data_IF_408142399104
#
_entry.id   IF_408142399104
#
_cell.length_a   1.000
_cell.length_b   1.000
_cell.length_c   1.000
_cell.angle_alpha   90.00
_cell.angle_beta   90.00
_cell.angle_gamma   90.00
#
_symmetry.space_group_name_H-M   'P 1'
#
loop_
_entity.id
_entity.type
_entity.pdbx_description
1 polymer ?
#
# COMPACT_ATOMS: atom_id res chain seq x y z
N UNK A 1 18.55 3.38 -13.64
CA UNK A 1 20.14 3.18 -12.59
C UNK A 1 19.36 2.80 -11.56
N UNK A 2 18.59 2.57 -10.59
CA UNK A 2 17.67 2.23 -9.15
C UNK A 2 18.06 0.50 -9.18
N UNK A 3 18.97 -0.26 -10.03
CA UNK A 3 18.81 -1.21 -10.34
C UNK A 3 20.06 -1.90 -9.30
N UNK A 4 20.80 -1.11 -9.22
CA UNK A 4 22.10 -1.63 -8.33
C UNK A 4 22.61 -1.20 -6.93
N UNK A 5 21.01 -0.57 -6.15
CA UNK A 5 21.55 -0.37 -4.72
C UNK A 5 20.80 -1.22 -4.09
N UNK A 6 19.96 -1.80 -4.49
CA UNK A 6 19.66 -3.16 -3.72
C UNK A 6 19.99 -4.38 -3.55
N UNK A 7 21.52 -4.49 -4.28
CA UNK A 7 22.28 -5.56 -4.03
C UNK A 7 22.73 -5.83 -3.44
N UNK A 8 22.78 -5.10 -2.55
CA UNK A 8 23.52 -5.18 -1.12
C UNK A 8 22.58 -5.93 -0.43
N UNK A 9 21.73 -5.44 -0.18
CA UNK A 9 20.88 -6.72 0.61
C UNK A 9 20.58 -7.74 0.24
N UNK A 10 20.26 -8.08 -0.98
CA UNK A 10 19.55 -9.73 -1.34
C UNK A 10 20.42 -10.07 -2.43
N UNK A 11 21.51 -11.19 -2.54
CA UNK A 11 21.50 -11.57 -3.65
C UNK A 11 20.58 -13.16 -4.02
N UNK A 12 18.94 -12.94 -3.79
CA UNK A 12 18.15 -13.60 -3.90
C UNK A 12 17.83 -13.46 -5.61
N UNK A 13 18.07 -14.07 -6.35
CA UNK A 13 17.50 -14.38 -7.38
C UNK A 13 16.61 -15.40 -7.56
N UNK A 14 15.15 -15.09 -7.12
CA UNK A 14 14.50 -16.67 -7.00
C UNK A 14 13.79 -16.33 -8.56
N UNK A 15 12.74 -17.86 -9.03
CA UNK A 15 12.50 -18.08 -9.96
C UNK A 15 10.44 -17.94 -9.40
N UNK A 16 10.16 -16.96 -10.29
CA UNK A 16 8.66 -16.67 -9.93
C UNK A 16 7.96 -17.18 -10.74
N UNK A 17 6.27 -17.76 -10.37
CA UNK A 17 5.46 -17.58 -11.54
C UNK A 17 4.34 -16.66 -11.44
N UNK A 18 4.15 -16.16 -12.59
CA UNK A 18 2.57 -15.10 -12.15
C UNK A 18 1.87 -15.38 -13.23
N UNK A 19 0.29 -16.04 -12.51
CA UNK A 19 -0.44 -16.82 -13.47
C UNK A 19 -1.40 -15.15 -13.69
N UNK A 20 -1.55 -14.77 -14.68
CA UNK A 20 -2.00 -14.11 -15.04
C UNK A 20 -1.76 -12.92 -15.84
N UNK A 21 -1.79 -12.04 -16.94
CA UNK A 21 -1.46 -11.14 -16.93
C UNK A 21 -2.46 -9.54 -16.87
N UNK A 22 -3.36 -9.91 -16.55
CA UNK A 22 -3.91 -8.68 -16.30
C UNK A 22 -3.68 -7.59 -15.30
N UNK A 23 -4.06 -6.38 -14.53
CA UNK A 23 -3.69 -5.24 -14.06
C UNK A 23 -2.52 -5.69 -13.04
N UNK A 24 -2.90 -6.63 -11.98
CA UNK A 24 -2.83 -7.30 -10.69
C UNK A 24 -0.89 -7.54 -10.92
N UNK A 25 -1.46 -8.22 -12.17
CA UNK A 25 -0.38 -9.69 -12.42
C UNK A 25 0.99 -8.97 -13.28
N UNK A 26 0.54 -8.05 -13.98
CA UNK A 26 1.32 -7.48 -15.12
C UNK A 26 2.25 -6.87 -14.04
N UNK A 27 1.80 -5.80 -13.20
CA UNK A 27 2.05 -4.90 -12.37
C UNK A 27 2.85 -5.59 -11.04
N UNK A 28 2.39 -7.10 -10.30
CA UNK A 28 3.89 -7.51 -10.25
C UNK A 28 5.09 -8.26 -10.97
N UNK A 29 4.67 -8.62 -12.15
CA UNK A 29 5.87 -9.03 -12.38
C UNK A 29 6.28 -7.95 -13.15
N UNK A 30 6.13 -6.72 -12.99
CA UNK A 30 7.06 -5.58 -13.44
C UNK A 30 7.76 -5.25 -11.64
N UNK A 31 7.19 -5.09 -11.05
CA UNK A 31 7.97 -5.08 -9.52
C UNK A 31 8.80 -6.02 -9.05
N UNK A 32 8.68 -7.56 -9.58
CA UNK A 32 9.45 -8.40 -8.87
C UNK A 32 10.75 -8.53 -10.14
N UNK A 33 10.51 -8.81 -11.19
CA UNK A 33 11.55 -8.53 -12.58
C UNK A 33 12.42 -7.22 -12.03
N UNK A 34 12.19 -5.68 -11.54
CA UNK A 34 13.03 -4.41 -11.51
C UNK A 34 13.85 -5.10 -10.15
N UNK A 35 13.59 -5.94 -9.29
CA UNK A 35 14.53 -6.43 -7.81
C UNK A 35 15.02 -7.39 -8.35
N UNK A 36 15.24 -7.65 -9.78
CA UNK A 36 16.23 -8.89 -9.94
C UNK A 36 15.54 -10.32 -9.83
N UNK A 37 14.47 -10.86 -9.63
CA UNK A 37 14.16 -11.71 -9.80
C UNK A 37 14.26 -12.47 -11.18
N UNK A 38 13.82 -13.77 -11.13
CA UNK A 38 13.42 -14.26 -12.69
C UNK A 38 11.88 -14.45 -13.04
N UNK A 39 11.68 -13.73 -13.50
CA UNK A 39 9.51 -13.91 -13.93
C UNK A 39 9.32 -14.66 -14.87
N UNK A 40 8.37 -15.77 -14.92
CA UNK A 40 7.76 -16.12 -15.81
C UNK A 40 6.40 -15.51 -15.95
N UNK A 41 5.91 -15.20 -16.68
CA UNK A 41 3.94 -14.83 -16.73
C UNK A 41 3.10 -15.97 -17.56
N UNK A 42 2.29 -16.55 -17.16
CA UNK A 42 0.92 -17.35 -17.98
C UNK A 42 -0.13 -16.83 -18.01
N UNK A 43 -0.96 -16.68 -19.25
CA UNK A 43 -2.03 -15.95 -19.60
C UNK A 43 -2.53 -16.32 -20.62
N UNK A 44 -3.88 -16.10 -21.23
CA UNK A 44 -4.30 -16.98 -21.91
C UNK A 44 -4.88 -15.82 -23.02
N UNK A 45 -4.75 -15.08 -22.86
CA UNK A 45 -5.23 -13.55 -23.83
C UNK A 45 -3.35 -13.19 -24.14
N UNK A 46 -3.29 -13.52 -25.91
CA UNK A 46 -2.18 -13.07 -26.24
C UNK A 46 -1.97 -11.46 -26.43
N UNK A 47 -3.05 -10.73 -26.62
CA UNK A 47 -2.55 -9.50 -26.60
C UNK A 47 -1.92 -9.16 -25.07
N UNK A 48 -2.74 -9.19 -24.00
CA UNK A 48 -2.00 -9.41 -22.83
C UNK A 48 -0.37 -9.56 -22.41
N UNK A 49 -0.28 -10.33 -23.41
CA UNK A 49 1.09 -11.38 -23.53
C UNK A 49 2.22 -10.45 -24.18
N UNK A 50 2.21 -9.92 -25.36
CA UNK A 50 2.54 -9.16 -26.18
C UNK A 50 3.10 -7.48 -25.42
N UNK A 51 1.73 -7.28 -24.37
CA UNK A 51 2.02 -5.92 -23.75
C UNK A 51 2.90 -6.06 -22.51
N UNK A 52 3.27 -7.26 -21.73
CA UNK A 52 3.75 -7.98 -21.04
C UNK A 52 5.52 -7.97 -21.75
N UNK A 53 5.55 -9.07 -22.94
CA UNK A 53 6.66 -8.93 -23.67
C UNK A 53 7.39 -7.97 -24.33
N UNK A 54 6.69 -7.62 -24.91
CA UNK A 54 7.11 -5.66 -25.02
C UNK A 54 7.84 -4.70 -23.87
N UNK A 55 7.29 -4.90 -22.60
CA UNK A 55 7.69 -3.60 -21.48
C UNK A 55 8.93 -4.69 -20.37
N UNK A 56 8.36 -5.59 -20.73
CA UNK A 56 9.57 -6.53 -19.60
C UNK A 56 10.32 -7.54 -19.87
N UNK A 57 11.07 -7.95 -19.16
CA UNK A 57 12.13 -8.80 -19.58
C UNK A 57 11.79 -10.43 -18.81
N UNK A 58 10.74 -10.83 -18.95
CA UNK A 58 10.41 -12.07 -18.63
C UNK A 58 9.94 -13.22 -19.30
N UNK A 59 10.03 -14.27 -19.35
CA UNK A 59 9.41 -15.41 -20.02
C UNK A 59 8.07 -15.56 -20.01
N UNK A 60 7.44 -15.30 -21.15
CA UNK A 60 6.04 -15.25 -21.44
C UNK A 60 5.59 -16.82 -22.13
N UNK A 61 4.64 -17.46 -21.01
CA UNK A 61 3.76 -18.80 -21.66
C UNK A 61 2.33 -18.17 -22.03
N UNK A 62 1.98 -18.83 -23.15
CA UNK A 62 0.49 -18.80 -23.36
C UNK A 62 -0.05 -20.03 -22.86
N UNK A 63 -1.34 -19.92 -22.16
CA UNK A 63 -1.92 -21.05 -22.08
C UNK A 63 -2.79 -20.84 -20.20
N UNK A 64 -3.00 -21.61 -19.81
CA UNK A 64 -3.67 -21.31 -18.50
C UNK A 64 -3.24 -22.39 -17.14
N UNK A 65 -2.90 -21.30 -16.19
CA UNK A 65 -2.28 -21.83 -14.68
C UNK A 65 -2.53 -23.49 -14.32
N UNK A 66 -3.72 -23.60 -14.83
CA UNK A 66 -4.46 -24.87 -14.10
C UNK A 66 -4.32 -26.20 -15.19
N UNK A 67 -3.48 -26.00 -16.43
CA UNK A 67 -2.57 -26.86 -16.96
C UNK A 67 -1.23 -27.66 -16.38
N UNK A 68 -0.85 -28.51 -16.29
CA UNK A 68 0.39 -28.94 -15.24
C UNK A 68 1.60 -28.18 -16.73
N UNK A 69 1.66 -28.66 -18.33
CA UNK A 69 2.20 -28.58 -18.95
C UNK A 69 2.86 -27.47 -19.00
N UNK A 70 1.73 -25.97 -18.97
CA UNK A 70 1.98 -25.10 -19.00
C UNK A 70 2.79 -24.56 -17.82
N UNK A 71 2.72 -24.99 -16.70
CA UNK A 71 3.18 -24.51 -15.20
C UNK A 71 4.60 -24.99 -15.95
N UNK A 72 4.92 -26.26 -16.10
CA UNK A 72 6.01 -26.63 -16.63
C UNK A 72 7.06 -26.31 -17.09
N UNK A 73 6.56 -25.26 -18.79
CA UNK A 73 7.11 -24.68 -19.80
C UNK A 73 7.57 -23.28 -18.89
N UNK A 74 6.44 -22.23 -18.03
CA UNK A 74 6.60 -21.66 -16.97
C UNK A 74 7.97 -21.84 -16.25
N UNK A 75 8.82 -23.37 -16.29
CA UNK A 75 9.71 -23.58 -14.98
C UNK A 75 9.27 -23.86 -13.43
N UNK A 76 7.88 -24.33 -13.60
CA UNK A 76 7.25 -24.78 -12.39
C UNK A 76 8.35 -25.75 -11.04
N UNK A 77 9.37 -26.59 -11.84
CA UNK A 77 10.06 -27.44 -11.03
C UNK A 77 11.67 -26.51 -10.56
N UNK A 78 11.52 -25.57 -10.66
CA UNK A 78 12.63 -24.56 -10.10
C UNK A 78 12.28 -23.09 -9.58
N UNK A 79 10.44 -23.25 -9.64
CA UNK A 79 10.16 -22.08 -8.79
C UNK A 79 10.10 -21.95 -7.45
N UNK A 80 10.24 -20.70 -6.45
CA UNK A 80 10.36 -20.73 -5.44
C UNK A 80 8.88 -19.88 -4.92
N UNK A 81 8.11 -19.56 -5.89
CA UNK A 81 6.93 -18.60 -5.58
C UNK A 81 6.21 -18.74 -6.51
N UNK A 82 4.48 -19.11 -6.74
CA UNK A 82 3.68 -19.02 -7.48
C UNK A 82 2.86 -17.93 -7.37
N UNK A 83 2.56 -17.31 -7.39
CA UNK A 83 1.45 -15.96 -7.58
C UNK A 83 0.32 -16.19 -8.85
N UNK A 84 -0.66 -16.48 -8.23
CA UNK A 84 -2.20 -16.83 -9.46
C UNK A 84 -2.79 -15.34 -8.63
N UNK A 85 -3.42 -14.67 -9.75
CA UNK A 85 -4.02 -13.20 -9.22
C UNK A 85 -4.70 -13.56 -11.01
N UNK A 86 -5.08 -14.14 -11.56
CA UNK A 86 -5.96 -14.08 -12.36
C UNK A 86 -7.60 -13.40 -11.91
N UNK A 87 -9.06 -13.07 -12.90
CA UNK A 87 -9.74 -12.37 -12.51
C UNK A 87 -10.99 -13.76 -12.32
N UNK A 88 -10.09 -15.19 -12.34
CA UNK A 88 -11.00 -16.39 -12.09
C UNK A 88 -10.65 -17.17 -11.03
N UNK A 89 -11.17 -16.55 -9.82
CA UNK A 89 -11.18 -17.70 -8.27
C UNK A 89 -10.68 -18.97 -8.45
N UNK A 90 -11.27 -19.88 -8.76
CA UNK A 90 -10.96 -21.46 -9.05
C UNK A 90 -9.81 -21.41 -10.05
N UNK A 91 -9.21 -20.51 -11.02
CA UNK A 91 -7.78 -20.28 -11.47
C UNK A 91 -7.09 -20.34 -10.51
N UNK A 92 -7.00 -19.67 -9.80
CA UNK A 92 -5.94 -18.97 -9.20
C UNK A 92 -5.98 -20.66 -8.06
N UNK A 93 -6.56 -20.92 -7.47
CA UNK A 93 -7.06 -21.76 -6.41
C UNK A 93 -6.60 -23.26 -6.93
N UNK A 94 -6.80 -23.79 -8.12
CA UNK A 94 -6.19 -24.90 -8.81
C UNK A 94 -4.78 -24.70 -9.17
N UNK A 95 -4.03 -23.37 -9.68
CA UNK A 95 -2.61 -23.32 -10.08
C UNK A 95 -2.00 -23.36 -8.42
N UNK A 96 -2.20 -22.66 -7.73
CA UNK A 96 -1.89 -22.60 -6.42
C UNK A 96 -2.04 -23.98 -6.00
N UNK A 97 -2.70 -24.80 -5.90
CA UNK A 97 -2.49 -26.45 -5.93
C UNK A 97 -1.55 -27.07 -6.72
N UNK A 98 -1.99 -27.30 -7.52
CA UNK A 98 -0.52 -27.64 -8.68
C UNK A 98 0.87 -26.93 -7.97
N UNK A 99 1.14 -26.13 -7.86
CA UNK A 99 2.31 -25.09 -7.79
C UNK A 99 2.54 -26.02 -6.06
N UNK A 100 1.71 -26.02 -5.27
CA UNK A 100 2.40 -26.83 -3.60
C UNK A 100 2.43 -28.51 -4.20
N UNK A 101 1.95 -28.93 -4.91
CA UNK A 101 1.82 -30.20 -5.36
C UNK A 101 3.52 -30.65 -5.89
N UNK A 102 3.64 -29.73 -6.68
CA UNK A 102 5.15 -29.75 -7.25
C UNK A 102 6.05 -29.65 -6.22
N UNK A 103 5.83 -28.91 -5.24
CA UNK A 103 6.81 -28.71 -3.94
C UNK A 103 7.20 -27.16 -3.93
N UNK A 104 6.94 -26.52 -4.76
CA UNK A 104 6.89 -25.14 -4.82
C UNK A 104 6.64 -24.46 -3.59
N UNK A 105 7.89 -23.70 -2.52
CA UNK A 105 7.88 -23.44 -0.63
C UNK A 105 6.78 -22.42 -1.01
N UNK A 106 6.60 -21.58 -1.74
CA UNK A 106 5.62 -20.46 -1.41
C UNK A 106 4.31 -20.02 -2.68
N UNK A 107 3.30 -20.29 -2.47
CA UNK A 107 2.03 -19.29 -3.07
C UNK A 107 0.82 -18.69 -2.39
N UNK A 108 1.11 -17.48 -3.49
CA UNK A 108 -0.26 -16.68 -3.44
C UNK A 108 -1.13 -16.65 -4.16
N UNK A 109 -2.15 -16.37 -3.67
CA UNK A 109 -3.53 -16.65 -4.29
C UNK A 109 -4.96 -15.42 -4.14
N UNK A 110 -5.23 -15.06 -5.49
CA UNK A 110 -6.09 -13.68 -5.37
C UNK A 110 -7.18 -14.13 -5.52
N UNK A 111 -8.29 -14.14 -4.19
CA UNK A 111 -9.78 -14.39 -4.27
C UNK A 111 -10.40 -13.19 -3.98
N UNK A 112 -11.54 -13.12 -4.76
CA UNK A 112 -12.56 -12.16 -4.70
C UNK A 112 -14.14 -12.87 -4.08
N UNK A 113 -14.18 -13.80 -4.54
CA UNK A 113 -15.68 -14.48 -3.93
C UNK A 113 -16.07 -14.20 -2.71
N UNK A 114 -17.31 -14.05 -2.45
CA UNK A 114 -17.99 -13.91 -1.49
C UNK A 114 -18.07 -15.08 -0.38
N UNK A 115 -18.71 -16.05 -1.13
CA UNK A 115 -18.65 -17.05 -0.59
C UNK A 115 -17.61 -17.82 -0.14
N UNK A 116 -16.30 -17.90 -0.22
CA UNK A 116 -14.98 -17.71 -0.07
C UNK A 116 -14.23 -17.14 1.36
N UNK A 117 -14.61 -16.44 2.03
CA UNK A 117 -14.36 -15.34 2.70
C UNK A 117 -14.11 -15.80 4.40
N UNK A 118 -13.69 -15.44 4.84
CA UNK A 118 -14.04 -15.88 6.77
C UNK A 118 -13.70 -16.76 6.83
N UNK A 119 -14.26 -17.95 7.83
CA UNK A 119 -13.94 -19.19 7.96
C UNK A 119 -13.96 -20.01 6.49
N UNK A 120 -14.50 -20.04 5.60
CA UNK A 120 -14.66 -20.74 4.45
C UNK A 120 -13.29 -20.65 3.87
N UNK A 121 -12.59 -19.21 3.48
CA UNK A 121 -11.24 -18.88 3.43
C UNK A 121 -10.07 -19.66 3.62
N UNK A 122 -10.40 -19.98 5.22
CA UNK A 122 -9.34 -20.66 5.93
C UNK A 122 -9.42 -22.18 5.81
N UNK A 123 -10.32 -22.43 5.57
CA UNK A 123 -11.09 -23.37 5.56
C UNK A 123 -9.88 -24.31 4.20
N UNK A 124 -10.17 -23.15 2.96
CA UNK A 124 -9.87 -23.78 1.35
C UNK A 124 -8.46 -23.20 1.34
N UNK A 125 -7.85 -22.27 2.04
CA UNK A 125 -6.60 -21.62 2.25
C UNK A 125 -5.63 -22.89 3.08
N UNK A 126 -6.28 -23.84 3.94
CA UNK A 126 -5.45 -24.89 4.78
C UNK A 126 -5.80 -25.88 3.70
N UNK A 127 -6.57 -26.32 3.41
CA UNK A 127 -6.97 -27.62 2.10
C UNK A 127 -6.26 -27.43 0.89
N UNK A 128 -5.76 -26.37 0.27
CA UNK A 128 -5.04 -25.91 -0.75
C UNK A 128 -3.47 -25.89 -0.41
N UNK A 129 -3.12 -25.43 1.02
CA UNK A 129 -1.99 -24.55 0.88
C UNK A 129 -1.53 -23.46 0.67
N UNK A 130 -2.38 -22.55 0.09
CA UNK A 130 -1.62 -21.15 0.13
C UNK A 130 -1.07 -20.48 1.09
N UNK A 131 0.09 -19.93 1.03
CA UNK A 131 0.85 -19.42 2.14
C UNK A 131 -0.01 -18.05 2.30
N UNK A 132 -0.28 -17.49 1.11
CA UNK A 132 -0.83 -16.36 1.46
C UNK A 132 -2.50 -16.28 0.40
N UNK A 133 -3.51 -15.36 1.19
CA UNK A 133 -5.06 -15.32 0.13
C UNK A 133 -5.07 -13.87 0.64
N UNK A 134 -5.34 -13.28 -0.80
CA UNK A 134 -5.40 -11.55 -1.13
C UNK A 134 -6.64 -11.62 -2.00
N UNK A 135 -7.07 -10.86 -1.23
CA UNK A 135 -8.34 -9.73 -1.71
C UNK A 135 -8.20 -7.99 -1.94
N UNK A 136 -8.32 -7.79 -3.49
CA UNK A 136 -7.79 -6.19 -3.21
C UNK A 136 -8.96 -5.48 -2.75
N UNK A 137 -9.86 -5.91 -2.86
CA UNK A 137 -11.05 -5.12 -1.55
C UNK A 137 -10.30 -4.51 -0.18
N UNK A 138 -10.23 -5.71 0.39
CA UNK A 138 -10.10 -5.89 1.60
C UNK A 138 -8.21 -5.13 2.03
N UNK A 139 -7.51 -5.33 1.10
CA UNK A 139 -6.28 -4.80 0.91
C UNK A 139 -6.26 -3.28 0.67
N UNK A 140 -7.39 -2.54 -0.16
CA UNK A 140 -7.52 -1.43 -0.13
C UNK A 140 -8.45 -0.75 0.69
N UNK A 141 -9.18 -1.30 1.56
CA UNK A 141 -10.32 -1.15 2.72
C UNK A 141 -9.38 -0.61 4.20
N UNK A 142 -7.96 -1.85 3.99
CA UNK A 142 -7.21 -1.33 4.91
C UNK A 142 -6.25 -0.37 5.10
N UNK A 143 -5.41 -0.30 3.55
CA UNK A 143 -5.27 1.47 3.21
C UNK A 143 -6.09 2.51 3.74
N UNK A 144 -7.22 2.51 3.56
CA UNK A 144 -8.29 3.20 3.78
C UNK A 144 -8.03 3.94 5.04
N UNK A 145 -8.57 2.95 6.11
CA UNK A 145 -8.33 2.58 7.50
C UNK A 145 -7.13 3.55 8.17
N UNK A 146 -6.64 2.94 7.11
CA UNK A 146 -4.85 3.41 8.10
C UNK A 146 -5.10 4.76 7.86
N UNK A 147 -5.28 5.26 6.06
CA UNK A 147 -5.36 7.10 5.61
C UNK A 147 -6.34 7.25 7.32
N UNK A 148 -7.50 7.16 7.37
CA UNK A 148 -8.27 7.58 8.46
C UNK A 148 -7.43 7.61 9.87
N UNK A 149 -6.42 6.80 9.99
CA UNK A 149 -6.12 7.29 11.35
C UNK A 149 -4.93 8.34 11.43
N UNK A 150 -5.05 8.89 10.53
CA UNK A 150 -3.93 10.03 10.12
C UNK A 150 -4.14 11.18 8.82
N UNK A 151 -5.18 12.11 9.00
CA UNK A 151 -5.73 13.57 8.99
C UNK A 151 -4.78 14.12 7.70
N UNK A 152 -5.19 13.91 6.55
CA UNK A 152 -4.11 14.79 5.67
C UNK A 152 -2.76 14.25 5.25
N UNK A 153 -2.44 12.82 5.61
CA UNK A 153 -1.39 12.17 4.96
C UNK A 153 -2.01 11.74 4.09
N UNK A 154 -0.97 11.17 2.73
CA UNK A 154 -1.72 10.63 1.55
C UNK A 154 -1.26 8.99 1.55
N UNK A 155 -0.06 8.76 2.59
CA UNK A 155 0.26 7.48 2.26
C UNK A 155 0.70 7.49 4.25
N UNK A 156 0.53 6.01 4.53
CA UNK A 156 0.93 5.74 6.20
C UNK A 156 1.28 4.19 6.05
N UNK A 157 2.76 3.97 6.63
CA UNK A 157 2.84 2.24 6.96
C UNK A 157 3.25 2.42 8.40
N UNK A 158 2.93 1.03 9.29
CA UNK A 158 2.92 1.05 10.32
C UNK A 158 4.13 -0.38 9.99
N UNK A 159 5.15 -0.52 10.85
CA UNK A 159 6.53 -1.07 10.73
C UNK A 159 6.70 -1.43 12.48
N UNK A 160 7.19 -2.41 12.75
CA UNK A 160 7.88 -2.42 13.96
C UNK A 160 7.03 -2.77 14.93
N UNK A 161 6.53 -3.99 14.39
CA UNK A 161 4.79 -4.31 15.60
C UNK A 161 4.24 -3.01 15.81
N UNK A 162 3.83 -2.04 14.81
CA UNK A 162 3.50 -0.71 15.26
C UNK A 162 4.26 0.76 15.88
N UNK A 163 5.30 0.35 16.36
CA UNK A 163 6.16 1.06 17.33
C UNK A 163 6.59 2.03 16.55
N UNK A 164 7.14 2.01 14.86
CA UNK A 164 7.61 3.07 14.16
C UNK A 164 6.41 3.48 12.85
N UNK A 165 5.98 4.55 12.80
CA UNK A 165 5.23 4.89 11.70
C UNK A 165 5.67 5.75 10.40
N UNK A 166 5.31 5.82 9.25
CA UNK A 166 5.90 6.19 7.91
C UNK A 166 4.82 7.03 7.90
N UNK A 167 4.50 8.76 7.90
CA UNK A 167 3.82 9.15 6.76
C UNK A 167 4.44 10.37 5.44
N UNK A 168 3.75 9.97 4.75
CA UNK A 168 3.94 10.19 3.73
C UNK A 168 2.82 11.34 3.38
N UNK A 169 3.22 12.60 3.24
CA UNK A 169 2.17 14.26 2.81
C UNK A 169 2.95 15.39 2.26
N UNK A 170 2.38 16.14 1.38
CA UNK A 170 2.74 17.29 0.63
C UNK A 170 2.97 18.14 2.03
N UNK A 171 4.09 18.91 2.05
CA UNK A 171 4.23 19.79 2.55
C UNK A 171 3.37 21.38 2.76
N UNK A 172 2.24 21.63 2.89
CA UNK A 172 1.79 23.17 3.11
C UNK A 172 2.26 24.32 3.70
N UNK A 173 2.07 25.30 2.58
CA UNK A 173 2.62 26.52 3.29
C UNK A 173 2.16 27.15 4.57
N UNK A 174 3.16 27.48 5.51
CA UNK A 174 2.69 27.71 6.77
C UNK A 174 2.90 26.73 7.89
N UNK A 175 3.15 25.18 7.08
CA UNK A 175 3.74 23.70 8.48
C UNK A 175 5.22 24.26 9.05
N UNK A 176 5.27 24.21 10.37
CA UNK A 176 5.94 24.14 10.83
C UNK A 176 7.42 23.92 10.11
N UNK A 177 7.49 22.70 10.17
CA UNK A 177 8.68 22.23 9.02
C UNK A 177 9.35 22.90 7.73
N UNK A 178 8.13 24.29 7.17
CA UNK A 178 8.55 24.50 5.83
C UNK A 178 9.19 25.47 6.25
N UNK A 179 10.31 25.73 4.75
CA UNK A 179 11.34 26.71 4.96
C UNK A 179 12.61 26.37 6.45
N UNK A 180 12.73 25.79 7.08
CA UNK A 180 13.96 24.86 7.94
C UNK A 180 14.52 24.22 6.62
N UNK A 181 15.85 24.14 7.55
CA UNK A 181 16.73 22.95 6.75
C UNK A 181 16.54 22.23 7.69
N UNK A 182 17.10 20.50 7.24
CA UNK A 182 17.04 19.74 7.94
C UNK A 182 18.44 19.84 8.81
N UNK A 183 19.49 20.28 8.91
CA UNK A 183 20.07 20.54 10.42
C UNK A 183 19.50 21.19 11.51
N UNK A 184 18.93 22.21 10.70
CA UNK A 184 18.01 23.42 12.15
C UNK A 184 17.47 22.69 12.70
N UNK A 185 16.28 21.59 11.89
CA UNK A 185 15.61 20.56 12.64
C UNK A 185 16.26 19.55 13.66
N UNK A 186 17.38 19.23 13.08
CA UNK A 186 17.90 18.42 14.17
C UNK A 186 18.77 19.05 15.33
N UNK A 187 18.91 20.50 15.01
CA UNK A 187 19.70 21.00 16.40
C UNK A 187 18.20 21.19 17.58
N UNK A 188 17.14 21.34 16.53
CA UNK A 188 15.76 21.65 17.69
C UNK A 188 15.82 20.69 18.65
N UNK A 189 15.97 19.27 18.00
CA UNK A 189 15.12 17.92 18.62
C UNK A 189 16.79 17.18 19.09
N UNK A 190 17.68 17.40 19.52
CA UNK A 190 18.85 16.80 20.39
C UNK A 190 18.56 16.89 21.57
N UNK A 191 18.93 15.66 22.35
CA UNK A 191 19.46 14.59 21.90
C UNK A 191 18.72 13.66 21.52
N UNK A 192 17.36 13.80 21.70
CA UNK A 192 16.26 12.19 21.63
C UNK A 192 15.54 12.82 20.15
N UNK A 193 15.66 12.26 19.24
CA UNK A 193 14.71 12.04 17.84
C UNK A 193 13.82 11.62 18.16
N UNK A 194 12.60 11.74 17.77
CA UNK A 194 11.43 11.00 18.04
C UNK A 194 10.86 10.84 16.26
N UNK A 195 11.82 11.18 15.18
CA UNK A 195 11.36 11.34 13.65
C UNK A 195 12.85 11.73 13.15
N UNK A 196 12.33 11.37 11.90
CA UNK A 196 13.34 11.97 11.09
C UNK A 196 12.52 12.34 9.38
N UNK A 197 13.06 12.99 8.80
CA UNK A 197 12.66 13.26 7.00
C UNK A 197 13.40 12.01 6.30
N UNK A 198 12.71 10.97 5.94
CA UNK A 198 13.51 9.96 5.62
C UNK A 198 13.48 9.97 3.57
N UNK A 199 12.46 10.74 2.99
CA UNK A 199 12.60 11.39 1.74
C UNK A 199 11.67 12.11 1.43
N UNK A 200 12.07 13.03 0.10
CA UNK A 200 11.86 14.02 -0.60
C UNK A 200 11.50 14.24 -1.85
N UNK A 201 10.28 14.39 -2.45
CA UNK A 201 9.91 14.47 -4.01
C UNK A 201 9.47 15.55 -4.14
N UNK A 202 10.76 16.96 -5.23
CA UNK A 202 9.70 17.90 -5.30
C UNK A 202 10.15 17.94 -6.75
N UNK A 203 9.27 18.04 -7.74
CA UNK A 203 9.08 18.08 -9.42
C UNK A 203 9.37 16.67 -9.85
N UNK A 204 8.73 15.54 -9.34
CA UNK A 204 9.14 14.04 -9.47
C UNK A 204 10.58 13.87 -9.40
N UNK A 205 11.37 14.32 -8.52
CA UNK A 205 12.77 13.87 -8.27
C UNK A 205 12.44 13.64 -6.77
N UNK A 206 12.61 12.22 -6.61
CA UNK A 206 13.02 11.62 -4.96
C UNK A 206 14.26 11.17 -4.71
N UNK A 207 14.86 12.30 -3.54
CA UNK A 207 15.74 12.16 -3.11
C UNK A 207 16.32 11.55 -1.22
N UNK A 208 16.84 11.24 -0.97
CA UNK A 208 17.26 11.22 0.51
C UNK A 208 17.54 12.14 1.05
N UNK A 209 17.10 13.40 1.52
CA UNK A 209 17.72 14.57 2.14
C UNK A 209 18.73 15.05 3.15
N UNK A 210 19.73 15.81 2.61
CA UNK A 210 20.76 15.87 3.67
C UNK A 210 20.42 16.69 4.34
N UNK A 211 21.61 17.17 5.30
CA UNK A 211 21.37 18.00 6.33
C UNK A 211 21.30 19.70 5.96
N UNK A 212 21.97 20.02 4.51
CA UNK A 212 21.23 21.33 3.88
C UNK A 212 20.36 21.34 3.30
N UNK A 213 19.64 20.71 2.88
CA UNK A 213 18.35 20.89 2.19
C UNK A 213 17.49 21.25 3.10
N UNK A 214 16.72 22.16 2.18
CA UNK A 214 15.77 23.08 2.71
C UNK A 214 14.35 22.55 2.33
N UNK A 215 13.61 22.95 3.38
CA UNK A 215 12.32 21.71 2.76
C UNK A 215 11.59 23.18 2.41
N UNK A 216 10.50 23.02 1.51
CA UNK A 216 9.65 24.28 0.87
C UNK A 216 8.13 23.71 0.37
N UNK A 217 7.41 24.37 0.48
CA UNK A 217 5.86 24.03 -0.18
C UNK A 217 5.77 23.40 -1.13
N UNK A 218 4.89 22.36 -1.56
CA UNK A 218 4.81 21.42 -2.24
C UNK A 218 5.57 20.51 -2.26
N UNK A 219 6.80 20.56 -1.48
CA UNK A 219 7.68 18.99 -1.59
C UNK A 219 6.47 18.11 -0.20
N UNK A 220 6.60 16.48 -1.45
CA UNK A 220 6.19 15.27 -0.70
C UNK A 220 7.73 14.77 0.31
N UNK A 221 6.90 15.09 1.24
CA UNK A 221 7.94 14.25 2.31
C UNK A 221 7.31 12.93 2.83
N UNK A 222 8.41 11.68 3.11
CA UNK A 222 8.16 10.79 4.13
C UNK A 222 8.76 10.84 5.30
N UNK A 223 7.87 11.16 6.53
CA UNK A 223 8.81 11.09 7.84
C UNK A 223 8.76 9.62 8.72
N UNK A 224 9.71 9.48 8.94
CA UNK A 224 9.63 8.15 9.83
C UNK A 224 9.58 8.55 11.53
N UNK A 225 9.08 8.42 12.05
CA UNK A 225 8.40 8.41 13.52
C UNK A 225 8.36 7.33 14.21
N UNK A 226 8.92 7.78 15.79
CA UNK A 226 8.42 6.62 16.81
C UNK A 226 6.01 7.19 16.84
N UNK A 227 5.83 5.78 17.04
CA UNK A 227 4.35 5.76 17.16
C UNK A 227 3.89 6.92 18.19
N UNK A 228 4.54 7.19 19.21
CA UNK A 228 4.29 8.04 20.32
C UNK A 228 4.05 9.32 20.24
N UNK A 229 4.89 9.88 19.02
CA UNK A 229 5.50 11.23 18.35
C UNK A 229 4.32 11.28 17.22
N UNK A 230 3.69 10.47 16.67
CA UNK A 230 2.74 10.75 15.65
C UNK A 230 1.80 12.02 14.99
N UNK A 231 1.11 12.47 16.78
CA UNK A 231 0.72 13.51 16.82
C UNK A 231 1.56 14.75 16.76
N UNK A 232 2.57 14.81 17.18
CA UNK A 232 3.73 15.97 17.16
C UNK A 232 4.06 16.12 16.18
N UNK A 233 4.81 15.13 15.17
CA UNK A 233 4.80 15.14 13.53
C UNK A 233 3.64 15.32 12.93
N UNK A 234 2.95 15.19 13.20
CA UNK A 234 1.60 15.87 12.19
C UNK A 234 1.51 17.50 11.92
N UNK A 235 1.11 18.01 13.59
CA UNK A 235 1.66 18.97 13.37
C UNK A 235 2.65 19.70 13.58
N UNK A 236 3.80 19.32 13.17
CA UNK A 236 5.20 20.20 12.69
C UNK A 236 4.51 20.00 11.03
N UNK A 237 4.43 18.71 10.42
CA UNK A 237 3.84 18.25 9.37
C UNK A 237 2.65 19.94 8.61
N UNK A 238 1.89 20.15 9.53
CA UNK A 238 1.05 20.98 8.88
C UNK A 238 -0.21 20.51 8.79
N UNK A 239 -0.31 18.96 9.64
CA UNK A 239 -1.35 18.01 9.63
C UNK A 239 -2.66 17.88 10.59
N UNK A 240 -3.38 18.00 10.67
CA UNK A 240 -4.08 17.83 12.07
C UNK A 240 -4.11 16.76 12.74
N UNK A 241 -4.08 16.92 13.83
CA UNK A 241 -4.16 15.92 14.75
C UNK A 241 -5.42 15.43 15.12
N UNK A 242 -5.35 14.16 15.32
CA UNK A 242 -6.25 13.15 15.34
C UNK A 242 -7.08 12.34 14.51
N UNK A 243 -8.44 12.08 14.88
CA UNK A 243 -9.12 10.57 13.92
C UNK A 243 -9.97 11.21 13.27
N UNK A 244 -10.61 11.40 12.06
CA UNK A 244 -11.61 11.56 11.10
C UNK A 244 -12.96 11.03 12.13
N UNK A 245 -14.25 11.80 12.46
CA UNK A 245 -14.82 11.53 12.92
C UNK A 245 -16.44 11.34 12.31
N UNK A 246 -16.32 11.97 10.91
CA UNK A 246 -17.24 11.94 9.86
C UNK A 246 -16.92 11.43 8.82
N UNK A 247 -17.20 10.23 8.09
CA UNK A 247 -16.79 9.40 6.68
C UNK A 247 -18.09 9.35 6.23
N UNK A 248 -18.18 9.83 4.83
CA UNK A 248 -18.76 9.87 3.85
C UNK A 248 -18.50 8.39 2.93
N UNK A 249 -18.75 7.72 2.50
CA UNK A 249 -18.37 6.28 1.61
C UNK A 249 -19.49 6.02 0.69
N UNK A 250 -19.13 6.36 -0.32
CA UNK A 250 -20.07 7.21 -1.66
C UNK A 250 -19.88 5.68 -2.36
N UNK A 251 -20.77 4.76 -2.78
CA UNK A 251 -21.04 3.88 -3.49
C UNK A 251 -20.81 2.21 -2.78
N UNK A 252 -21.68 1.40 -2.79
CA UNK A 252 -21.25 0.05 -2.07
C UNK A 252 -20.32 -0.90 -2.71
N UNK A 253 -19.46 -1.17 -2.69
CA UNK A 253 -18.23 -1.70 -3.43
C UNK A 253 -18.09 -2.73 -2.14
N UNK A 254 -17.28 -3.61 -2.25
CA UNK A 254 -16.84 -4.67 -1.25
C UNK A 254 -16.03 -3.70 -0.61
N UNK A 255 -14.94 -2.74 -0.68
CA UNK A 255 -14.35 -2.14 -0.41
C UNK A 255 -14.89 -0.94 1.33
N UNK A 256 -15.70 -0.59 0.57
CA UNK A 256 -16.51 0.63 1.07
C UNK A 256 -17.50 -0.62 2.35
N UNK A 257 -18.08 -1.48 2.31
CA UNK A 257 -18.55 -2.52 3.17
C UNK A 257 -17.23 -3.19 3.95
N UNK A 258 -16.47 -3.42 3.49
CA UNK A 258 -15.28 -3.47 4.92
C UNK A 258 -14.82 -2.51 5.54
N UNK A 259 -14.49 -1.34 5.18
CA UNK A 259 -14.35 -0.26 5.79
C UNK A 259 -15.43 0.36 6.92
N UNK A 260 -16.61 0.46 6.29
CA UNK A 260 -18.14 0.74 7.05
C UNK A 260 -17.92 -0.34 8.68
N UNK A 261 -17.97 -1.36 8.43
CA UNK A 261 -17.68 -2.98 9.01
C UNK A 261 -16.66 -2.45 10.22
N UNK A 262 -15.86 -2.08 9.29
CA UNK A 262 -14.42 -1.81 10.73
C UNK A 262 -14.82 -0.52 11.12
N UNK A 263 -15.74 0.14 10.92
CA UNK A 263 -15.81 1.44 11.55
C UNK A 263 -17.26 1.58 12.46
N UNK A 264 -18.35 0.01 12.29
CA UNK A 264 -19.45 0.55 12.80
C UNK A 264 -19.44 0.30 14.61
N UNK A 265 -18.31 0.33 15.35
CA UNK A 265 -18.50 0.69 16.61
C UNK A 265 -18.15 1.98 16.87
N UNK A 266 -18.39 2.62 16.06
CA UNK A 266 -18.31 4.42 15.94
C UNK A 266 -19.57 4.95 15.88
N UNK A 267 -20.87 4.55 16.43
CA UNK A 267 -21.94 4.93 16.28
C UNK A 267 -22.12 6.44 15.47
N UNK A 268 -22.70 7.25 14.63
CA UNK A 268 -23.32 7.86 13.73
C UNK A 268 -21.89 8.52 13.06
N UNK A 269 -20.44 7.61 13.18
CA UNK A 269 -19.32 8.24 12.24
C UNK A 269 -19.25 7.87 11.13
N UNK A 270 -20.13 6.45 10.22
CA UNK A 270 -20.24 6.28 9.23
C UNK A 270 -21.73 6.86 8.84
N UNK A 271 -21.57 7.25 6.99
CA UNK A 271 -22.46 7.63 6.34
C UNK A 271 -22.23 7.20 5.05
N UNK A 272 -23.46 6.04 4.56
CA UNK A 272 -23.07 5.87 3.00
C UNK A 272 -23.98 5.73 2.07
N UNK A 273 -23.82 6.04 0.69
CA UNK A 273 -25.08 5.78 -0.29
C UNK A 273 -24.68 5.38 -1.09
N UNK A 274 -25.57 4.50 -1.44
CA UNK A 274 -26.15 3.72 -2.13
C UNK A 274 -27.24 3.30 -3.49
N UNK A 275 -26.79 2.95 -4.32
CA UNK A 275 -28.04 3.71 -5.58
C UNK A 275 -28.76 2.58 -5.96
N UNK A 276 -28.52 1.23 -5.53
CA UNK A 276 -29.28 0.12 -5.64
C UNK A 276 -30.26 -0.16 -4.51
N UNK A 277 -31.74 -0.02 -4.18
CA UNK A 277 -32.03 -0.14 -3.33
C UNK A 277 -32.77 -1.28 -2.18
N UNK A 278 -32.44 -2.47 -2.94
CA UNK A 278 -31.91 -3.49 -2.35
C UNK A 278 -30.97 -3.88 -1.73
N UNK A 279 -29.83 -3.50 -2.41
CA UNK A 279 -28.41 -3.08 -1.26
C UNK A 279 -28.81 -2.46 -0.36
N UNK A 280 -29.02 -0.95 -0.63
CA UNK A 280 -29.27 -0.09 0.31
C UNK A 280 -29.85 -0.72 1.74
N UNK A 281 -30.73 -1.60 1.63
CA UNK A 281 -31.89 -1.87 2.21
C UNK A 281 -30.95 -3.29 3.52
N UNK A 282 -30.65 -4.04 2.61
CA UNK A 282 -29.69 -5.50 3.09
C UNK A 282 -28.37 -4.61 3.98
N UNK A 283 -27.79 -3.57 3.78
CA UNK A 283 -26.47 -3.00 4.45
C UNK A 283 -27.51 -2.06 5.59
N UNK A 284 -28.23 -1.55 5.69
CA UNK A 284 -28.96 -1.07 6.76
C UNK A 284 -29.36 -2.08 7.91
N UNK A 285 -29.64 -3.12 7.67
CA UNK A 285 -30.28 -4.39 8.18
C UNK A 285 -28.84 -4.94 8.91
N UNK A 286 -27.84 -5.09 8.13
CA UNK A 286 -26.68 -5.30 8.62
C UNK A 286 -25.72 -4.86 9.39
N UNK A 287 -25.76 -3.42 8.98
CA UNK A 287 -24.14 -2.45 9.45
C UNK A 287 -25.25 -1.49 10.69
N UNK A 288 -24.72 -2.41 11.69
CA UNK A 288 -25.19 -1.19 13.36
C UNK A 288 -24.31 0.08 12.74
N UNK A 289 -25.04 0.50 13.00
CA UNK A 289 -24.32 2.17 13.70
C UNK A 289 -23.70 2.91 12.24
N UNK A 290 -24.11 2.42 11.36
CA UNK A 290 -24.07 3.26 9.94
C UNK A 290 -25.44 3.63 9.43
N UNK A 291 -25.42 4.88 8.87
CA UNK A 291 -26.14 6.07 8.61
C UNK A 291 -26.49 5.08 6.51
N UNK A 292 -27.46 4.26 6.44
CA UNK A 292 -27.34 4.24 4.97
C UNK A 292 -28.12 4.66 3.74
N UNK A 293 -28.39 5.57 2.99
CA UNK A 293 -28.97 6.49 2.01
C UNK A 293 -29.09 5.92 0.75
N UNK A 294 -30.28 5.73 -0.03
CA UNK A 294 -30.22 5.61 -0.83
C UNK A 294 -30.10 6.94 -2.01
N UNK A 295 -29.21 6.54 -3.48
CA UNK A 295 -28.67 7.57 -3.73
C UNK A 295 -27.60 7.38 -4.88
N UNK A 296 -27.69 8.21 -5.62
CA UNK A 296 -26.41 7.85 -6.97
C UNK A 296 -25.48 8.65 -6.58
N UNK A 297 -24.07 8.35 -6.19
CA UNK A 297 -23.00 9.39 -5.94
C UNK A 297 -22.67 10.35 -6.93
N UNK A 298 -23.49 10.51 -7.93
CA UNK A 298 -22.98 11.64 -9.34
C UNK A 298 -24.55 12.57 -9.30
N UNK A 299 -25.41 12.32 -8.45
CA UNK A 299 -26.58 13.39 -7.80
C UNK A 299 -25.66 14.23 -7.09
N UNK A 300 -25.70 15.52 -7.78
CA UNK A 300 -25.05 16.68 -7.32
C UNK A 300 -25.91 17.66 -5.89
N UNK A 301 -27.30 17.45 -6.23
CA UNK A 301 -28.29 17.59 -5.06
C UNK A 301 -28.32 16.88 -4.16
N UNK A 302 -28.87 15.52 -4.01
CA UNK A 302 -28.42 14.79 -3.32
C UNK A 302 -26.88 14.99 -2.17
N UNK A 303 -25.71 15.46 -3.26
CA UNK A 303 -24.84 15.63 -2.30
C UNK A 303 -24.51 16.99 -1.24
N UNK A 304 -25.38 17.86 -1.74
CA UNK A 304 -25.42 19.05 -1.43
C UNK A 304 -26.75 18.88 -0.34
N UNK A 305 -27.50 17.98 -0.04
CA UNK A 305 -28.45 18.30 0.78
C UNK A 305 -28.32 17.08 1.99
N UNK A 306 -27.55 16.13 1.39
CA UNK A 306 -26.80 15.42 3.04
C UNK A 306 -25.60 15.87 3.26
N UNK A 307 -25.07 17.30 2.96
CA UNK A 307 -24.40 17.94 3.16
C UNK A 307 -22.82 17.64 3.18
N UNK A 308 -22.28 16.64 2.32
CA UNK A 308 -20.92 16.06 2.08
C UNK A 308 -20.06 17.09 2.01
N UNK A 309 -20.10 18.53 2.13
CA UNK A 309 -19.42 19.42 2.81
C UNK A 309 -18.57 19.16 3.84
N UNK A 310 -19.42 18.85 4.51
CA UNK A 310 -19.59 18.46 6.11
C UNK A 310 -18.67 17.57 6.78
N UNK A 311 -18.38 16.85 5.91
CA UNK A 311 -17.84 15.38 6.21
C UNK A 311 -16.23 16.05 6.56
N UNK A 312 -15.39 14.72 7.04
CA UNK A 312 -14.07 15.41 7.79
C UNK A 312 -13.62 14.63 6.94
N UNK A 313 -13.97 13.25 5.71
CA UNK A 313 -13.90 12.31 4.82
C UNK A 313 -14.80 11.85 3.89
N UNK A 314 -14.56 12.35 2.50
CA UNK A 314 -15.39 11.72 1.42
C UNK A 314 -15.00 11.05 0.45
N UNK A 315 -15.23 9.56 0.61
CA UNK A 315 -14.44 8.15 -0.01
C UNK A 315 -15.34 7.71 -0.97
N UNK A 316 -15.04 7.64 -2.36
CA UNK A 316 -15.88 7.41 -3.43
C UNK A 316 -15.09 5.99 -4.08
N UNK A 317 -15.99 5.24 -3.91
CA UNK A 317 -15.25 3.50 -3.47
C UNK A 317 -16.22 2.74 -4.47
N UNK A 318 -16.91 3.54 -5.63
CA UNK A 318 -17.29 2.36 -6.60
C UNK A 318 -16.24 1.80 -7.72
N UNK A 319 -16.64 0.77 -8.70
CA UNK A 319 -16.19 0.31 -9.73
C UNK A 319 -15.60 1.12 -10.77
N UNK A 320 -16.52 2.72 -10.94
CA UNK A 320 -16.46 3.65 -12.04
C UNK A 320 -15.49 4.98 -11.86
N UNK A 321 -14.54 4.92 -11.91
CA UNK A 321 -13.60 5.74 -11.65
C UNK A 321 -13.73 7.06 -12.18
N UNK A 322 -14.62 7.29 -13.33
CA UNK A 322 -15.25 8.49 -13.87
C UNK A 322 -16.56 9.14 -12.98
N UNK A 323 -17.19 8.22 -12.25
CA UNK A 323 -18.24 8.59 -11.04
C UNK A 323 -17.05 8.91 -9.53
N UNK A 324 -15.90 8.01 -9.33
CA UNK A 324 -15.77 8.43 -8.42
C UNK A 324 -14.76 9.63 -8.19
N UNK A 325 -14.14 10.17 -9.06
CA UNK A 325 -13.65 11.25 -9.91
C UNK A 325 -14.41 12.65 -9.70
N UNK A 326 -15.65 12.66 -10.25
CA UNK A 326 -16.84 13.66 -10.41
C UNK A 326 -17.14 13.45 -9.13
N UNK A 327 -17.48 12.43 -8.34
CA UNK A 327 -18.22 12.71 -7.00
C UNK A 327 -17.28 13.47 -5.83
N UNK A 328 -16.36 13.06 -5.78
CA UNK A 328 -14.98 13.82 -4.67
C UNK A 328 -14.95 15.00 -5.03
N UNK A 329 -14.47 15.31 -7.07
CA UNK A 329 -14.40 16.75 -7.12
C UNK A 329 -15.96 17.42 -6.12
N UNK A 330 -16.75 17.13 -6.74
CA UNK A 330 -18.13 17.90 -6.16
C UNK A 330 -17.88 18.08 -4.78
N UNK A 331 -17.83 16.85 -3.62
CA UNK A 331 -17.73 17.14 -2.37
C UNK A 331 -16.82 17.99 -2.23
N UNK A 332 -15.50 18.03 -2.61
CA UNK A 332 -14.19 19.18 -2.50
C UNK A 332 -14.70 20.11 -2.43
N UNK A 333 -15.79 20.77 -3.75
CA UNK A 333 -16.22 22.23 -3.89
C UNK A 333 -17.39 22.33 -3.29
N UNK A 334 -18.15 21.52 -2.36
CA UNK A 334 -19.21 21.50 -1.35
C UNK A 334 -18.30 21.88 0.52
N UNK A 335 -16.79 21.78 0.10
CA UNK A 335 -16.17 21.88 1.48
C UNK A 335 -15.59 20.70 1.96
N UNK A 336 -15.95 19.84 1.27
CA UNK A 336 -14.99 18.52 2.26
C UNK A 336 -13.83 18.53 2.56
N UNK A 337 -13.40 18.17 3.51
CA UNK A 337 -11.71 18.16 4.27
C UNK A 337 -10.94 17.08 3.38
N UNK A 338 -11.10 16.31 3.15
CA UNK A 338 -10.41 15.46 2.26
C UNK A 338 -11.28 14.43 1.75
N UNK A 339 -10.52 13.93 0.48
CA UNK A 339 -11.13 13.12 -0.69
C UNK A 339 -10.21 11.95 -0.85
N UNK A 340 -11.09 10.90 -0.83
CA UNK A 340 -10.51 9.95 -1.60
C UNK A 340 -11.15 9.20 -1.95
N UNK A 341 -10.28 8.45 -3.77
CA UNK A 341 -10.99 8.29 -4.72
C UNK A 341 -10.38 6.48 -5.20
N UNK A 342 -11.09 5.22 -5.28
CA UNK A 342 -10.57 4.69 -5.69
C UNK A 342 -10.12 4.60 -7.51
N UNK A 343 -9.47 4.22 -7.97
CA UNK A 343 -9.20 4.06 -9.55
C UNK A 343 -8.00 2.85 -9.63
N UNK A 344 -9.01 2.43 -11.11
CA UNK A 344 -8.50 1.54 -11.93
C UNK A 344 -7.83 1.86 -13.00
N UNK A 345 -7.33 2.94 -13.32
CA UNK A 345 -6.53 3.64 -14.29
C UNK A 345 -5.46 4.55 -13.75
N UNK A 346 -4.38 3.30 -13.18
CA UNK A 346 -3.20 4.36 -12.63
C UNK A 346 -3.01 5.58 -13.42
N UNK A 347 -2.59 6.11 -14.71
CA UNK A 347 -2.24 6.91 -15.43
C UNK A 347 -2.99 8.36 -14.87
N UNK A 348 -4.20 7.87 -14.05
CA UNK A 348 -5.08 8.85 -13.65
C UNK A 348 -4.45 9.54 -12.44
N UNK A 349 -3.71 8.79 -11.74
CA UNK A 349 -3.49 9.13 -10.07
C UNK A 349 -2.77 10.68 -10.44
N UNK A 350 -1.59 11.01 -11.39
CA UNK A 350 -1.23 12.15 -10.57
C UNK A 350 -1.54 13.39 -11.48
N UNK A 351 -2.65 13.21 -12.19
CA UNK A 351 -3.37 14.29 -12.80
C UNK A 351 -4.77 14.48 -11.87
N UNK A 352 -5.04 13.35 -10.84
CA UNK A 352 -5.90 13.84 -9.82
C UNK A 352 -5.68 14.67 -8.50
N UNK A 353 -4.42 14.67 -8.28
CA UNK A 353 -3.96 15.37 -7.48
C UNK A 353 -3.62 16.52 -7.85
N UNK A 354 -3.62 17.08 -9.30
CA UNK A 354 -3.29 18.78 -9.53
C UNK A 354 -4.94 19.26 -9.33
N UNK A 355 -6.36 18.73 -9.72
CA UNK A 355 -7.22 18.54 -9.97
C UNK A 355 -7.81 18.84 -8.34
N UNK A 356 -7.03 18.13 -7.47
CA UNK A 356 -7.95 18.40 -5.90
C UNK A 356 -8.61 17.40 -5.08
N UNK A 357 -8.36 16.13 -5.68
CA UNK A 357 -8.41 15.33 -5.02
C UNK A 357 -6.98 14.76 -4.34
N UNK A 358 -7.39 14.39 -2.56
CA UNK A 358 -6.11 14.14 -1.98
C UNK A 358 -5.69 13.67 -1.98
N UNK A 359 -6.40 11.91 -1.92
CA UNK A 359 -5.72 10.78 -2.20
C UNK A 359 -7.08 9.69 -3.14
N UNK A 360 -5.56 9.28 -3.70
CA UNK A 360 -6.17 8.56 -5.32
C UNK A 360 -5.34 7.04 -4.98
N UNK A 361 -6.28 5.78 -4.19
CA UNK A 361 -5.90 4.76 -4.45
C UNK A 361 -6.55 3.75 -5.58
N UNK A 362 -5.73 2.68 -5.48
CA UNK A 362 -6.16 1.27 -6.72
C UNK A 362 -5.70 -0.19 -6.26
N UNK A 363 -6.99 -0.61 -6.01
CA UNK A 363 -6.82 -2.40 -5.61
C UNK A 363 -5.79 -3.15 -5.59
N UNK A 364 -4.78 -2.39 -7.38
CA UNK A 364 -4.12 -2.66 -8.12
C UNK A 364 -2.94 -2.87 -7.38
N UNK A 365 -2.23 -1.84 -6.67
CA UNK A 365 -1.07 -1.50 -6.52
C UNK A 365 -1.31 -1.55 -5.05
N UNK A 366 -2.54 -1.83 -4.33
CA UNK A 366 -3.00 -2.35 -2.82
C UNK A 366 -2.76 -3.97 -2.77
N UNK A 367 -3.32 -4.53 -3.80
CA UNK A 367 -2.74 -6.22 -4.10
C UNK A 367 -1.53 -6.40 -4.06
N UNK A 368 -0.67 -6.22 -5.26
CA UNK A 368 0.93 -5.81 -5.25
C UNK A 368 1.69 -5.62 -4.35
N UNK A 369 1.49 -4.48 -3.68
CA UNK A 369 1.82 -4.49 -2.00
C UNK A 369 1.88 -5.76 -1.23
N UNK A 370 0.63 -6.46 -1.21
CA UNK A 370 0.52 -7.46 -0.41
C UNK A 370 1.22 -8.80 -0.70
N UNK A 371 1.56 -8.83 -1.61
CA UNK A 371 2.01 -9.76 -2.54
C UNK A 371 3.90 -9.55 -2.27
N UNK A 372 4.37 -8.22 -2.82
CA UNK A 372 5.92 -7.56 -2.38
C UNK A 372 5.98 -7.71 -0.60
N UNK A 373 4.97 -7.47 0.01
CA UNK A 373 5.67 -7.70 1.51
C UNK A 373 5.47 -9.37 1.93
N UNK A 374 4.73 -10.22 1.55
CA UNK A 374 4.63 -11.47 1.65
C UNK A 374 6.24 -12.16 0.82
N UNK A 375 6.30 -11.69 -0.43
CA UNK A 375 7.26 -12.06 -1.11
C UNK A 375 8.92 -11.88 -0.13
N UNK A 376 8.80 -10.81 0.22
CA UNK A 376 10.11 -10.31 1.38
C UNK A 376 10.16 -11.09 2.39
N UNK A 377 8.89 -11.33 2.95
CA UNK A 377 8.80 -11.80 4.39
C UNK A 377 9.55 -13.30 4.91
N UNK A 378 10.30 -13.66 4.13
CA UNK A 378 11.21 -14.54 4.24
C UNK A 378 12.50 -13.99 5.09
N UNK A 379 12.75 -12.91 4.98
CA UNK A 379 14.33 -11.99 4.86
C UNK A 379 13.94 -10.76 5.82
N UNK A 380 13.04 -9.95 5.13
CA UNK A 380 11.97 -8.48 5.74
C UNK A 380 10.75 -8.92 6.84
N UNK A 381 10.81 -8.22 8.09
CA UNK A 381 9.32 -8.74 8.76
C UNK A 381 8.37 -7.74 7.93
N UNK A 382 8.72 -6.87 7.45
CA UNK A 382 7.37 -5.76 6.69
C UNK A 382 8.13 -5.34 5.53
N UNK A 383 7.73 -5.06 4.34
CA UNK A 383 7.95 -4.63 3.18
C UNK A 383 6.53 -3.57 3.13
N UNK A 384 6.55 -2.29 2.62
CA UNK A 384 5.83 -1.29 2.51
C UNK A 384 6.47 -0.60 1.31
N UNK A 385 5.67 0.21 0.40
CA UNK A 385 5.75 0.37 -1.29
C UNK A 385 4.52 1.92 -0.51
N UNK A 386 5.45 2.74 -0.82
CA UNK A 386 4.79 4.04 -0.20
C UNK A 386 4.51 5.02 -1.70
N UNK A 387 5.36 4.90 -2.32
CA UNK A 387 5.60 5.14 -3.97
C UNK A 387 6.12 4.50 -4.81
N UNK A 388 6.14 4.85 -5.74
CA UNK A 388 6.56 4.15 -7.23
C UNK A 388 8.72 4.45 -6.84
N UNK A 389 9.11 5.31 -6.18
CA UNK A 389 10.19 5.46 -6.10
C UNK A 389 10.88 5.33 -5.07
N UNK A 390 9.95 4.78 -3.95
CA UNK A 390 10.08 4.87 -2.31
C UNK A 390 10.10 3.46 -1.98
N UNK A 391 10.78 3.07 -0.82
CA UNK A 391 10.37 1.84 -0.18
C UNK A 391 10.57 1.65 1.09
N UNK A 392 9.74 1.23 1.92
CA UNK A 392 10.65 0.56 3.35
C UNK A 392 10.92 -0.63 3.70
N UNK A 393 11.87 -1.23 3.97
CA UNK A 393 11.80 -2.45 4.47
C UNK A 393 12.41 -2.92 5.98
N UNK A 394 11.67 -3.67 6.51
CA UNK A 394 12.42 -4.01 8.02
C UNK A 394 12.89 -4.93 7.72
N UNK A 395 13.84 -5.10 8.48
CA UNK A 395 14.96 -6.36 8.31
C UNK A 395 15.56 -6.41 9.78
N UNK A 396 15.80 -7.69 10.22
CA UNK A 396 16.41 -8.15 11.38
C UNK A 396 17.72 -8.26 11.06
N UNK A 397 19.04 -7.44 12.35
CA UNK A 397 20.13 -7.75 11.98
C UNK A 397 20.72 -9.03 12.76
N UNK A 398 21.10 -9.54 11.42
CA UNK A 398 21.53 -11.32 11.62
C UNK A 398 22.86 -11.10 12.76
N UNK A 399 23.45 -11.96 13.77
CA UNK A 399 24.30 -12.45 14.32
C UNK A 399 25.45 -12.60 13.24
N UNK A 400 26.65 -11.66 13.78
CA UNK A 400 27.65 -11.68 13.03
C UNK A 400 27.44 -10.99 11.70
N UNK A 401 26.70 -10.11 11.46
CA UNK A 401 26.55 -9.59 10.45
C UNK A 401 27.60 -8.04 10.33
N UNK A 402 27.68 -8.02 9.13
CA UNK A 402 28.55 -6.18 8.83
C UNK A 402 27.76 -5.58 9.75
N UNK A 403 26.40 -5.40 9.70
CA UNK A 403 25.43 -4.46 10.81
C UNK A 403 26.17 -4.84 12.48
N UNK A 404 25.88 -5.98 13.24
CA UNK A 404 26.24 -6.37 14.49
C UNK A 404 27.35 -5.77 14.94
N UNK A 405 27.70 -4.87 16.15
CA UNK A 405 28.10 -4.36 16.49
C UNK A 405 28.82 -3.35 16.06
N UNK A 406 28.14 -2.53 14.71
CA UNK A 406 28.54 -1.58 14.21
C UNK A 406 28.30 0.05 13.81
N UNK A 407 28.23 0.80 14.10
CA UNK A 407 27.89 2.39 13.57
C UNK A 407 27.02 2.27 12.44
N UNK A 408 26.03 2.98 12.17
CA UNK A 408 25.25 3.27 10.79
C UNK A 408 26.03 4.27 9.73
N UNK A 409 27.11 5.03 10.36
CA UNK A 409 27.98 6.22 9.34
C UNK A 409 29.28 5.36 8.74
N UNK A 410 29.53 3.95 9.16
CA UNK A 410 30.71 2.74 9.02
C UNK A 410 29.98 1.92 8.24
N UNK A 411 28.75 1.23 7.87
CA UNK A 411 27.65 0.68 7.13
C UNK A 411 28.15 1.30 5.44
N UNK A 412 28.59 0.40 4.93
CA UNK A 412 29.21 1.17 3.25
C UNK A 412 27.76 1.54 2.81
N UNK A 413 26.92 2.44 3.13
CA UNK A 413 25.11 1.84 2.43
C UNK A 413 25.23 2.70 1.31
N UNK A 414 24.75 2.17 -0.30
CA UNK A 414 24.36 3.09 -0.46
C UNK A 414 23.95 4.37 -1.13
N UNK A 415 24.10 5.25 -1.58
CA UNK A 415 23.55 6.94 -1.26
C UNK A 415 22.09 7.15 -1.29
N UNK A 416 21.80 5.96 -1.77
CA UNK A 416 20.30 6.28 -1.82
C UNK A 416 19.36 5.31 -0.68
N UNK A 417 20.45 4.87 0.46
CA UNK A 417 19.64 3.91 1.16
C UNK A 417 20.10 4.70 2.47
N UNK A 418 18.45 4.61 3.41
CA UNK A 418 18.53 5.65 5.19
C UNK A 418 18.19 3.86 6.02
N UNK A 419 18.93 4.47 6.76
CA UNK A 419 18.40 3.66 8.48
C UNK A 419 17.42 4.49 9.14
N UNK A 420 16.55 4.48 8.77
CA UNK A 420 15.45 5.25 9.57
C UNK A 420 15.20 5.27 11.02
N UNK A 421 14.78 4.08 11.66
CA UNK A 421 14.85 3.12 12.67
C UNK A 421 15.48 2.35 13.18
N UNK A 422 15.31 1.70 13.94
CA UNK A 422 15.72 0.34 14.61
C UNK A 422 15.00 0.04 15.92
N UNK A 423 14.63 -0.88 16.22
CA UNK A 423 14.02 -1.51 17.70
C UNK A 423 14.76 -1.88 18.75
N UNK A 424 15.30 -1.73 19.57
CA UNK A 424 15.64 -2.73 20.57
C UNK A 424 15.08 -3.04 21.90
N UNK A 425 14.87 -3.95 22.29
CA UNK A 425 14.35 -4.36 23.26
C UNK A 425 12.99 -4.04 23.74
N UNK A 426 12.26 -4.02 22.62
CA UNK A 426 10.56 -3.60 21.91
C UNK A 426 10.74 -1.66 22.14
N UNK A 427 12.02 -1.32 22.07
CA UNK A 427 11.92 0.60 22.43
C UNK A 427 11.98 0.51 20.91
N UNK A 428 11.46 1.74 20.01
CA UNK A 428 11.79 2.11 18.63
C UNK A 428 12.66 3.24 19.07
N UNK A 429 13.71 3.65 18.26
CA UNK A 429 15.10 4.52 18.27
C UNK A 429 14.92 4.98 16.75
N UNK A 430 15.15 6.21 16.59
CA UNK A 430 15.76 6.60 14.93
C UNK A 430 16.86 6.55 14.86
N UNK A 431 17.04 6.23 13.60
CA UNK A 431 18.45 6.01 13.33
C UNK A 431 19.22 7.20 12.73
N UNK A 432 20.36 6.66 13.29
CA UNK A 432 21.50 7.89 13.75
C UNK A 432 23.32 7.83 12.72
N UNK A 433 23.92 8.23 12.17
CA UNK A 433 25.28 7.82 12.05
C UNK A 433 25.78 7.08 13.26
N UNK A 434 26.06 8.36 14.13
CA UNK A 434 26.18 7.56 15.41
C UNK A 434 25.49 6.11 15.86
N UNK A 435 24.78 5.65 15.81
CA UNK A 435 24.13 4.28 16.16
C UNK A 435 24.60 3.83 15.70
N UNK A 436 24.89 2.89 17.21
CA UNK A 436 25.74 1.14 16.94
C UNK A 436 24.19 0.54 16.73
N UNK A 437 23.90 -0.11 15.75
CA UNK A 437 23.65 -1.65 15.67
C UNK A 437 23.90 -2.82 16.18
N UNK A 438 23.09 -3.63 16.23
CA UNK A 438 23.41 -5.04 17.55
C UNK A 438 22.31 -6.22 17.21
N UNK A 439 22.90 -7.43 17.08
CA UNK A 439 22.01 -8.34 16.60
C UNK A 439 20.25 -8.54 17.26
N UNK A 440 19.45 -8.71 16.64
CA UNK A 440 17.96 -8.36 16.44
C UNK A 440 17.73 -7.21 16.85
N UNK A 441 18.16 -6.05 16.25
CA UNK A 441 17.81 -4.92 16.16
C UNK A 441 17.26 -5.20 14.93
#
# INVERSE_FOLDING_TARGET
MYANSLRWCYEWRVHVIVVGAGEVGSYVAELLTRHGNDVAVIETDRGRLQDVEDKLDVLVVEGSGTHPMTLEQAGLNRAELVVAVTSNDEVNLISALLAKQAGVARTVVRIEAENLRGRAAQQLRAAIGADLVIDPDDETAAEILELLEAPGATEIAHLAAREVIVIGTTLQEGAPLCGQTLSAIAAKYEPDWDFLVAARTRNGDTIIPRADVRLEPDDHLWVVAKRKAKRDVQELLGLQSGTYRRVLLLGVGRTAESVAWSLSDRPGAVTLIERDPVRARELAENLEGVLVIEGDITDAELLAAEEAGSYDVVAALTGQDDANILACLYAKSLGARETIATLHRLKLRELLTEVGIDVALSPRTASANGVLRFVRGGVAKVATFLAADFEVIELEVAEGSKADGERISNLDLPKDVLVGAFVRDGKPRIGRGRSELRERD
#
